data_IF_551824039109
#
_entry.id   IF_551824039109
#
_cell.length_a   1.000
_cell.length_b   1.000
_cell.length_c   1.000
_cell.angle_alpha   90.00
_cell.angle_beta   90.00
_cell.angle_gamma   90.00
#
_symmetry.space_group_name_H-M   'P 1'
#
loop_
_entity.id
_entity.type
_entity.pdbx_description
1 polymer ?
#
# COMPACT_ATOMS: atom_id res chain seq x y z
N UNK A 1 18.79 -2.09 -2.21
CA UNK A 1 18.99 -2.60 -3.39
C UNK A 1 18.25 -3.41 -3.87
N UNK A 2 17.63 -3.06 -4.87
CA UNK A 2 16.88 -3.86 -6.56
C UNK A 2 17.74 -4.64 -7.28
N UNK A 3 16.05 -5.59 -7.63
CA UNK A 3 16.29 -6.88 -8.47
C UNK A 3 16.87 -6.40 -9.73
N UNK A 4 18.08 -6.56 -10.36
CA UNK A 4 18.73 -6.14 -12.05
C UNK A 4 17.14 -6.25 -12.89
N UNK A 5 17.33 -5.27 -13.67
CA UNK A 5 16.11 -5.29 -14.45
C UNK A 5 14.72 -5.17 -14.41
N UNK A 6 14.79 -4.77 -13.45
CA UNK A 6 13.48 -4.34 -12.27
C UNK A 6 13.17 -3.13 -11.43
N UNK A 7 11.98 -2.43 -10.66
CA UNK A 7 11.98 -1.82 -9.84
C UNK A 7 12.05 -2.32 -8.56
N UNK A 8 12.07 -3.91 -8.21
CA UNK A 8 11.41 -4.63 -7.32
C UNK A 8 13.13 -4.49 -6.46
N UNK A 9 12.63 -3.97 -5.26
CA UNK A 9 13.75 -4.10 -3.88
C UNK A 9 13.61 -5.51 -3.49
N UNK A 10 14.55 -6.09 -2.73
CA UNK A 10 15.15 -6.65 -2.00
C UNK A 10 13.93 -6.85 -0.91
N UNK A 11 13.42 -5.37 -0.42
CA UNK A 11 12.04 -5.49 0.70
C UNK A 11 10.38 -6.09 0.03
N UNK A 12 10.81 -5.64 -1.25
CA UNK A 12 9.33 -6.02 -1.83
C UNK A 12 9.24 -7.78 -2.02
N UNK A 13 10.51 -8.42 -1.99
CA UNK A 13 10.53 -9.97 -1.85
C UNK A 13 10.17 -10.17 -0.17
N UNK A 14 10.89 -9.30 0.53
CA UNK A 14 10.84 -9.99 2.04
C UNK A 14 9.39 -9.76 2.52
N UNK A 15 8.61 -9.09 2.14
CA UNK A 15 7.65 -8.96 2.64
C UNK A 15 6.70 -10.61 2.72
N UNK A 16 7.12 -11.23 1.90
CA UNK A 16 6.78 -12.86 1.67
C UNK A 16 7.60 -13.75 1.78
N UNK A 17 8.58 -13.17 1.69
CA UNK A 17 9.81 -14.53 3.09
C UNK A 17 9.29 -14.53 4.52
N UNK A 18 8.62 -13.09 4.45
CA UNK A 18 8.13 -13.11 5.76
C UNK A 18 6.87 -13.59 6.47
N UNK A 19 5.89 -13.80 5.29
CA UNK A 19 4.75 -14.42 5.32
C UNK A 19 5.04 -15.87 5.16
N UNK A 20 6.34 -16.68 4.37
CA UNK A 20 6.50 -17.82 4.42
C UNK A 20 6.09 -18.35 2.90
N UNK A 21 5.75 -17.58 2.17
CA UNK A 21 5.61 -17.85 0.73
C UNK A 21 6.53 -18.74 0.19
N UNK A 22 5.89 -19.88 -0.24
CA UNK A 22 7.15 -20.33 -1.39
C UNK A 22 7.24 -19.93 -2.37
N UNK A 23 9.00 -20.14 -3.01
CA UNK A 23 9.22 -19.19 -3.89
C UNK A 23 8.74 -19.16 -5.42
N UNK A 24 8.03 -20.16 -5.69
CA UNK A 24 7.14 -20.26 -6.84
C UNK A 24 6.26 -19.43 -6.98
N UNK A 25 5.73 -18.81 -6.00
CA UNK A 25 4.62 -17.80 -5.53
C UNK A 25 5.22 -16.49 -5.65
N UNK A 26 5.79 -16.54 -5.07
CA UNK A 26 6.67 -14.73 -5.06
C UNK A 26 7.43 -14.92 -6.11
N UNK A 27 7.67 -15.96 -6.79
CA UNK A 27 8.31 -15.48 -8.23
C UNK A 27 7.02 -14.80 -9.08
N UNK A 28 5.97 -15.71 -9.12
CA UNK A 28 4.51 -15.25 -9.61
C UNK A 28 4.27 -13.85 -9.37
N UNK A 29 4.07 -13.51 -7.75
CA UNK A 29 3.12 -12.60 -7.36
C UNK A 29 3.98 -11.10 -8.34
N UNK A 30 5.26 -11.18 -8.10
CA UNK A 30 6.62 -10.00 -8.45
C UNK A 30 7.02 -10.12 -9.70
N UNK A 31 6.50 -11.05 -10.46
CA UNK A 31 6.77 -11.51 -12.07
C UNK A 31 8.04 -11.12 -12.31
N UNK A 32 8.62 -11.64 -11.31
CA UNK A 32 10.26 -12.36 -11.32
C UNK A 32 10.92 -13.90 -12.50
N UNK A 33 12.04 -13.35 -13.09
CA UNK A 33 12.68 -14.90 -13.48
C UNK A 33 12.93 -15.91 -12.40
N UNK A 34 13.24 -17.35 -13.00
CA UNK A 34 13.28 -17.93 -11.74
C UNK A 34 15.07 -17.87 -11.38
N UNK A 35 15.64 -17.12 -12.12
CA UNK A 35 16.88 -16.53 -11.49
C UNK A 35 17.02 -15.81 -10.51
N UNK A 36 16.04 -14.70 -11.23
CA UNK A 36 15.97 -13.30 -9.96
C UNK A 36 15.39 -13.57 -8.39
N UNK A 37 14.60 -14.38 -9.10
CA UNK A 37 13.90 -15.19 -7.46
C UNK A 37 14.86 -15.62 -6.85
N UNK A 38 15.43 -16.38 -6.94
CA UNK A 38 16.54 -17.34 -6.25
C UNK A 38 17.73 -16.62 -6.09
N UNK A 39 18.39 -15.10 -6.74
CA UNK A 39 19.53 -14.64 -6.57
C UNK A 39 18.73 -14.39 -5.14
N UNK A 40 17.36 -13.48 -5.30
CA UNK A 40 17.05 -12.36 -4.10
C UNK A 40 16.98 -13.63 -2.57
N UNK A 41 16.35 -14.58 -3.12
CA UNK A 41 16.50 -15.96 -1.59
C UNK A 41 17.35 -15.94 -1.15
N UNK A 42 18.80 -16.26 -2.08
CA UNK A 42 19.60 -16.88 -2.09
C UNK A 42 20.80 -15.59 -1.09
N UNK A 43 20.51 -14.71 -1.29
CA UNK A 43 21.09 -13.18 -0.47
C UNK A 43 20.31 -13.07 0.59
N UNK A 44 19.13 -12.80 0.60
CA UNK A 44 18.30 -12.59 1.59
C UNK A 44 18.84 -13.90 3.10
N UNK A 45 19.02 -15.22 2.30
CA UNK A 45 19.24 -16.25 3.77
C UNK A 45 20.82 -16.09 3.77
N UNK A 46 21.90 -15.08 3.03
CA UNK A 46 23.58 -14.73 3.28
C UNK A 46 23.45 -13.73 4.18
N UNK A 47 22.38 -13.35 4.42
CA UNK A 47 22.22 -11.85 4.87
C UNK A 47 21.45 -11.66 5.92
N UNK A 48 21.12 -12.47 6.37
CA UNK A 48 19.49 -12.59 7.07
C UNK A 48 19.65 -11.90 8.16
N UNK A 49 20.64 -11.21 9.02
CA UNK A 49 20.26 -10.96 10.75
C UNK A 49 20.72 -9.14 9.92
N UNK A 50 21.26 -8.85 8.69
CA UNK A 50 21.39 -7.34 8.43
C UNK A 50 19.78 -7.14 7.36
N UNK A 51 20.00 -7.83 6.64
CA UNK A 51 18.35 -7.34 5.56
C UNK A 51 17.25 -7.49 6.64
N UNK A 52 16.68 -8.15 7.70
CA UNK A 52 15.72 -8.17 8.52
C UNK A 52 15.84 -6.83 9.18
N UNK A 53 17.24 -6.61 9.89
CA UNK A 53 17.28 -5.13 10.83
C UNK A 53 16.79 -4.31 9.93
N UNK A 54 17.18 -3.93 8.71
CA UNK A 54 17.21 -2.89 7.41
C UNK A 54 15.83 -2.83 7.08
N UNK A 55 14.83 -4.19 6.53
CA UNK A 55 13.80 -4.36 7.16
C UNK A 55 12.68 -3.74 7.80
N UNK A 56 13.06 -4.29 8.99
CA UNK A 56 12.33 -3.02 10.37
C UNK A 56 12.06 -1.39 10.28
N UNK A 57 13.92 -1.39 9.91
CA UNK A 57 13.76 0.26 10.01
C UNK A 57 12.82 0.89 9.01
N UNK A 58 13.13 0.27 7.61
CA UNK A 58 12.03 1.16 6.62
C UNK A 58 10.54 1.07 6.74
N UNK A 59 9.69 -0.91 7.43
CA UNK A 59 8.63 -0.75 7.87
C UNK A 59 8.26 0.36 8.97
N UNK A 60 9.15 0.66 10.22
CA UNK A 60 8.81 1.57 10.99
C UNK A 60 8.97 2.86 10.49
N UNK A 61 9.98 3.45 9.86
CA UNK A 61 9.70 4.75 9.11
C UNK A 61 8.56 4.85 8.16
N UNK A 62 8.26 4.19 7.49
CA UNK A 62 7.58 4.17 6.65
C UNK A 62 5.61 4.27 6.97
N UNK A 63 5.56 3.56 8.32
CA UNK A 63 4.22 3.39 9.07
C UNK A 63 4.28 5.29 9.78
N UNK A 64 5.05 5.29 10.03
CA UNK A 64 5.68 6.81 11.00
C UNK A 64 5.37 7.76 10.33
N UNK A 65 5.78 7.70 8.62
CA UNK A 65 5.52 8.95 7.67
C UNK A 65 4.05 8.84 6.74
N UNK A 66 3.45 7.38 7.00
CA UNK A 66 2.16 7.23 6.63
C UNK A 66 1.17 7.80 7.83
N UNK A 67 1.14 7.69 8.96
CA UNK A 67 0.41 8.10 9.83
C UNK A 67 0.48 9.90 10.04
N UNK A 68 1.63 10.44 10.19
CA UNK A 68 1.78 11.28 10.20
C UNK A 68 0.66 12.49 8.71
N UNK A 69 1.21 11.76 7.54
CA UNK A 69 0.15 12.47 6.63
C UNK A 69 -1.13 11.83 6.48
N UNK A 70 -1.35 11.11 7.18
CA UNK A 70 -2.73 10.56 7.23
C UNK A 70 -3.43 11.57 8.14
N UNK A 71 -2.60 11.82 9.50
CA UNK A 71 -2.93 13.10 10.54
C UNK A 71 -3.28 14.20 10.14
N UNK A 72 -2.16 14.49 9.18
CA UNK A 72 -2.44 16.03 8.46
C UNK A 72 -3.12 16.07 7.40
N UNK A 73 -3.99 15.09 6.82
CA UNK A 73 -4.72 14.79 5.99
C UNK A 73 -6.37 14.69 6.12
N UNK A 74 -6.29 14.32 7.16
CA UNK A 74 -7.54 13.95 7.82
C UNK A 74 -8.26 15.57 7.79
N UNK A 75 -8.06 16.68 8.37
CA UNK A 75 -8.22 17.99 8.73
C UNK A 75 -8.61 18.73 7.46
N UNK A 76 -7.60 18.47 6.65
CA UNK A 76 -7.78 18.86 5.03
C UNK A 76 -8.99 18.42 4.62
N UNK A 77 -8.81 16.90 4.07
CA UNK A 77 -10.52 16.21 4.25
C UNK A 77 -11.77 16.57 4.88
N UNK A 78 -11.65 16.87 6.23
CA UNK A 78 -12.54 17.27 6.82
C UNK A 78 -13.31 18.37 6.51
N UNK A 79 -12.05 19.40 5.92
CA UNK A 79 -12.59 21.03 5.64
C UNK A 79 -12.85 20.83 4.25
N UNK A 80 -12.91 20.28 3.10
CA UNK A 80 -12.89 19.58 1.89
C UNK A 80 -14.40 19.05 1.86
N UNK A 81 -14.63 18.54 2.71
CA UNK A 81 -15.91 17.70 2.50
C UNK A 81 -17.32 18.54 3.01
N UNK A 82 -16.84 19.71 4.11
CA UNK A 82 -17.65 20.73 4.59
C UNK A 82 -17.88 22.00 3.45
N UNK A 83 -16.85 21.81 2.67
CA UNK A 83 -16.96 22.57 1.53
C UNK A 83 -17.96 23.22 1.12
N UNK A 84 -19.64 23.90 0.95
CA UNK A 84 -20.24 24.10 -0.16
C UNK A 84 -20.12 23.81 -1.73
N UNK A 85 -20.92 22.87 -2.47
CA UNK A 85 -20.85 22.53 -3.96
C UNK A 85 -19.98 24.45 -4.70
N UNK A 86 -19.69 23.96 -5.54
CA UNK A 86 -18.91 25.26 -6.51
C UNK A 86 -20.32 25.29 -7.26
N UNK A 87 -20.62 27.01 -7.29
CA UNK A 87 -21.52 27.26 -8.26
C UNK A 87 -21.99 27.01 -9.49
N UNK A 88 -22.88 26.79 -9.83
CA UNK A 88 -23.39 26.21 -10.90
C UNK A 88 -23.51 24.91 -11.14
N UNK A 89 -23.15 24.26 -9.58
CA UNK A 89 -23.01 22.22 -9.84
C UNK A 89 -24.06 21.64 -8.71
N UNK A 90 -25.02 22.98 -7.80
CA UNK A 90 -25.93 22.75 -7.01
C UNK A 90 -26.58 21.18 -7.42
N UNK A 91 -27.40 20.59 -8.00
CA UNK A 91 -28.31 20.10 -8.44
C UNK A 91 -27.79 18.68 -8.69
N UNK A 92 -26.44 19.20 -9.72
CA UNK A 92 -25.47 17.65 -9.69
C UNK A 92 -25.09 17.10 -8.34
N UNK A 93 -24.58 17.97 -7.59
CA UNK A 93 -24.03 17.64 -6.14
C UNK A 93 -25.14 17.14 -4.96
N UNK A 94 -26.36 17.40 -5.13
CA UNK A 94 -27.57 17.01 -4.56
C UNK A 94 -28.06 15.73 -5.30
N UNK A 95 -27.96 14.97 -6.42
CA UNK A 95 -27.78 14.30 -7.37
C UNK A 95 -26.78 13.10 -6.64
N UNK A 96 -26.01 13.70 -6.15
CA UNK A 96 -24.89 12.94 -5.75
C UNK A 96 -24.65 12.32 -4.24
N UNK A 97 -25.15 13.41 -3.64
CA UNK A 97 -25.89 13.10 -2.19
C UNK A 97 -26.35 11.98 -1.94
N UNK A 98 -27.92 12.18 -3.24
CA UNK A 98 -28.90 11.26 -2.49
C UNK A 98 -28.25 9.45 -3.07
N UNK A 99 -27.60 9.94 -4.02
CA UNK A 99 -26.87 8.29 -4.62
C UNK A 99 -26.05 7.65 -3.17
N UNK A 100 -25.32 8.95 -2.47
CA UNK A 100 -24.12 8.01 -1.68
C UNK A 100 -25.10 7.52 -0.32
N UNK A 101 -26.41 8.53 -0.32
CA UNK A 101 -27.51 7.93 1.01
C UNK A 101 -27.78 6.89 0.92
N UNK A 102 -28.22 6.56 -0.11
CA UNK A 102 -28.78 5.62 -1.23
C UNK A 102 -27.97 4.25 -0.61
N UNK A 103 -26.56 4.31 -1.03
CA UNK A 103 -25.15 3.32 -1.11
C UNK A 103 -25.17 2.82 0.58
N UNK A 104 -24.94 3.92 1.41
CA UNK A 104 -25.06 3.62 2.91
C UNK A 104 -25.81 3.24 4.07
N UNK A 105 -27.12 3.25 3.40
CA UNK A 105 -28.20 2.95 3.74
C UNK A 105 -28.36 1.45 3.52
N UNK A 106 -27.73 1.05 2.64
CA UNK A 106 -28.06 -0.68 1.75
C UNK A 106 -26.74 -1.38 2.76
N UNK A 107 -25.50 -0.65 2.61
CA UNK A 107 -24.47 -1.45 3.59
C UNK A 107 -24.65 -1.48 5.13
N UNK A 108 -25.29 -0.46 5.77
CA UNK A 108 -25.97 -0.49 7.02
C UNK A 108 -27.24 -1.85 7.29
N UNK A 109 -27.71 -2.27 6.26
CA UNK A 109 -28.97 -3.34 5.90
C UNK A 109 -28.33 -4.52 6.37
N UNK A 110 -27.34 -4.70 5.39
CA UNK A 110 -26.46 -6.11 5.44
C UNK A 110 -25.97 -6.57 7.12
#
# INVERSE_FOLDING_TARGET
>A
MTISGTRITLYDVMDYVIAEYPPKFIRAILNLTDEQVNAALSYIEKHRAEVDAEYQLVVKETEELRQYYEAQNRDLMARISAQPPKPGMEIAWEKLQAQKAKHQAVLNKS
#
